data_IF_723516632098
#
_entry.id   IF_723516632098
#
_cell.length_a   1.000
_cell.length_b   1.000
_cell.length_c   1.000
_cell.angle_alpha   90.00
_cell.angle_beta   90.00
_cell.angle_gamma   90.00
#
_symmetry.space_group_name_H-M   'P 1'
#
loop_
_entity.id
_entity.type
_entity.pdbx_description
1 polymer ?
#
# COMPACT_ATOMS: atom_id res chain seq x y z
N UNK A 1 14.31 16.51 -15.83
CA UNK A 1 14.81 14.92 -15.41
C UNK A 1 16.06 14.72 -15.46
N UNK A 2 16.58 14.74 -14.86
CA UNK A 2 17.80 14.70 -14.10
C UNK A 2 18.88 13.47 -15.15
N UNK A 3 19.88 13.85 -15.78
CA UNK A 3 20.39 13.19 -16.90
C UNK A 3 20.68 12.00 -15.76
N UNK A 4 20.81 10.48 -16.74
CA UNK A 4 21.38 9.16 -15.91
C UNK A 4 22.90 8.98 -16.25
N UNK A 5 23.21 9.97 -15.01
CA UNK A 5 24.93 9.75 -14.44
C UNK A 5 25.42 9.17 -13.74
N UNK A 6 26.67 8.69 -13.99
CA UNK A 6 27.27 7.83 -12.74
C UNK A 6 27.19 8.74 -11.80
N UNK A 7 27.07 9.45 -11.20
CA UNK A 7 26.40 10.15 -9.92
C UNK A 7 25.21 9.69 -9.16
N UNK A 8 24.23 10.01 -9.92
CA UNK A 8 23.12 9.06 -9.62
C UNK A 8 23.17 7.69 -9.45
N UNK A 9 23.27 7.16 -10.39
CA UNK A 9 23.94 5.55 -10.56
C UNK A 9 24.41 5.58 -8.83
N UNK A 10 25.75 6.45 -8.64
CA UNK A 10 26.15 5.99 -7.36
C UNK A 10 25.61 6.01 -5.95
N UNK A 11 24.61 7.23 -6.18
CA UNK A 11 23.55 7.37 -4.99
C UNK A 11 22.70 6.64 -4.60
N UNK A 12 21.99 6.12 -6.14
CA UNK A 12 20.87 4.86 -5.83
C UNK A 12 21.70 3.32 -5.32
N UNK A 13 23.21 3.00 -5.43
CA UNK A 13 23.48 1.92 -4.99
C UNK A 13 23.76 2.11 -3.82
N UNK A 14 24.52 3.39 -3.46
CA UNK A 14 24.42 3.25 -2.00
C UNK A 14 23.06 3.37 -1.18
N UNK A 15 22.47 3.60 -1.79
CA UNK A 15 21.00 3.55 -0.95
C UNK A 15 20.17 2.61 -0.87
N UNK A 16 20.45 1.79 -2.12
CA UNK A 16 20.13 -0.03 -2.52
C UNK A 16 20.95 -0.41 -0.87
N UNK A 17 22.17 -0.42 -1.03
CA UNK A 17 23.36 -1.13 -0.07
C UNK A 17 22.63 -0.57 1.54
N UNK A 18 22.00 0.52 2.03
CA UNK A 18 21.69 0.43 3.31
C UNK A 18 20.01 0.15 3.78
N UNK A 19 19.31 -0.43 2.36
CA UNK A 19 18.31 -0.90 2.43
C UNK A 19 18.42 -1.87 2.66
N UNK A 20 19.28 -2.98 2.81
CA UNK A 20 19.45 -4.41 2.34
C UNK A 20 18.97 -5.22 3.44
N UNK A 21 17.75 -5.97 3.74
CA UNK A 21 17.78 -6.59 5.02
C UNK A 21 18.81 -8.07 5.28
N UNK A 22 20.00 -7.87 6.28
CA UNK A 22 20.98 -8.59 6.02
C UNK A 22 20.34 -9.71 7.07
N UNK A 23 19.35 -9.84 7.64
CA UNK A 23 18.87 -11.13 8.64
C UNK A 23 17.60 -10.71 9.16
N UNK A 24 16.76 -11.90 9.14
CA UNK A 24 15.36 -11.71 10.01
C UNK A 24 14.98 -12.67 10.44
N UNK A 25 13.99 -12.57 11.85
CA UNK A 25 13.66 -14.19 12.28
C UNK A 25 12.66 -14.61 11.70
N UNK A 26 12.39 -16.27 12.03
CA UNK A 26 11.81 -17.17 11.24
C UNK A 26 10.53 -16.85 11.85
N UNK A 27 9.22 -17.91 11.90
CA UNK A 27 8.14 -17.58 12.74
C UNK A 27 8.56 -18.19 13.79
N UNK A 28 9.34 -19.28 14.16
CA UNK A 28 9.55 -19.75 15.64
C UNK A 28 10.97 -19.12 16.32
N UNK A 29 10.85 -17.87 15.60
CA UNK A 29 12.33 -16.92 16.70
C UNK A 29 13.33 -17.15 15.97
N UNK A 30 13.98 -18.05 15.18
CA UNK A 30 15.41 -18.22 14.62
C UNK A 30 15.66 -17.08 13.53
N UNK A 31 17.14 -17.22 14.11
CA UNK A 31 17.82 -15.91 12.63
C UNK A 31 17.83 -16.68 11.35
N UNK A 32 17.55 -15.52 10.58
CA UNK A 32 17.90 -15.99 8.87
C UNK A 32 18.62 -15.24 8.40
N UNK A 33 19.63 -15.58 7.80
CA UNK A 33 21.07 -14.73 7.07
C UNK A 33 20.48 -14.73 5.38
N UNK A 34 20.49 -16.03 4.92
CA UNK A 34 20.73 -16.41 3.93
C UNK A 34 19.49 -15.84 2.69
N UNK A 35 20.34 -14.78 2.25
CA UNK A 35 19.12 -13.75 1.17
C UNK A 35 18.08 -14.89 0.26
N UNK A 36 18.32 -15.79 0.07
CA UNK A 36 17.08 -16.02 -0.40
C UNK A 36 16.43 -16.49 0.39
N UNK A 37 16.16 -17.49 1.62
CA UNK A 37 15.40 -17.52 2.21
C UNK A 37 14.71 -16.17 3.14
N UNK A 38 15.31 -15.07 3.19
CA UNK A 38 15.49 -13.62 3.65
C UNK A 38 13.51 -13.09 3.18
N UNK A 39 14.03 -13.55 1.60
CA UNK A 39 12.99 -13.03 0.60
C UNK A 39 11.98 -13.87 0.77
N UNK A 40 11.89 -15.58 0.69
CA UNK A 40 10.78 -16.16 0.93
C UNK A 40 10.09 -15.94 2.10
N UNK A 41 10.73 -15.45 3.12
CA UNK A 41 9.84 -15.44 4.21
C UNK A 41 9.63 -13.97 4.34
N UNK A 42 9.80 -12.77 3.36
CA UNK A 42 9.02 -11.97 3.11
C UNK A 42 7.79 -12.03 2.39
N UNK A 43 7.88 -12.79 1.29
CA UNK A 43 6.64 -12.90 0.75
C UNK A 43 6.03 -13.80 1.61
N UNK A 44 6.10 -14.88 2.40
CA UNK A 44 5.16 -15.41 3.00
C UNK A 44 4.54 -15.34 4.20
N UNK A 45 5.12 -14.11 4.41
CA UNK A 45 4.93 -13.35 5.65
C UNK A 45 3.69 -11.77 4.98
N UNK A 46 3.86 -11.40 3.73
CA UNK A 46 3.06 -10.44 3.70
C UNK A 46 1.87 -11.28 3.04
N UNK A 47 1.98 -11.97 2.17
CA UNK A 47 0.84 -13.00 1.54
C UNK A 47 -0.04 -13.58 3.05
N UNK A 48 0.65 -13.95 4.19
CA UNK A 48 -0.43 -14.93 5.10
C UNK A 48 -1.17 -13.00 6.13
N UNK A 49 -0.31 -12.38 5.48
CA UNK A 49 -1.23 -10.76 5.99
C UNK A 49 -2.40 -10.73 5.42
N UNK A 50 -1.90 -10.41 3.87
CA UNK A 50 -2.82 -9.92 3.27
C UNK A 50 -4.00 -11.27 2.66
N UNK A 51 -4.14 -12.67 3.62
CA UNK A 51 -4.74 -13.54 3.42
C UNK A 51 -5.48 -13.37 4.80
N UNK A 52 -5.13 -13.06 5.74
CA UNK A 52 -5.85 -12.82 7.08
C UNK A 52 -6.72 -11.68 6.87
N UNK A 53 -7.90 -12.56 6.34
CA UNK A 53 -9.26 -11.83 6.46
C UNK A 53 -9.43 -11.43 7.69
N UNK A 54 -9.64 -9.93 8.55
CA UNK A 54 -10.67 -9.71 9.79
C UNK A 54 -11.71 -10.24 9.44
N UNK A 55 -12.10 -11.29 9.99
CA UNK A 55 -13.72 -11.40 10.66
C UNK A 55 -14.10 -10.54 11.94
N UNK A 56 -14.64 -9.73 10.62
CA UNK A 56 -15.13 -8.32 11.46
C UNK A 56 -16.56 -9.25 11.91
N UNK A 57 -16.38 -9.11 13.17
CA UNK A 57 -17.60 -9.43 14.28
C UNK A 57 -18.64 -8.74 13.83
N UNK A 58 -19.71 -9.41 13.08
CA UNK A 58 -21.21 -8.55 12.26
C UNK A 58 -21.71 -7.53 13.32
N UNK A 59 -21.39 -8.14 14.82
CA UNK A 59 -22.06 -7.41 15.55
C UNK A 59 -21.68 -6.68 16.11
N UNK A 60 -20.04 -6.14 16.16
CA UNK A 60 -18.74 -5.46 16.72
C UNK A 60 -19.35 -3.81 15.62
N UNK A 61 -19.34 -4.46 14.43
CA UNK A 61 -19.17 -3.54 13.21
C UNK A 61 -21.01 -3.20 13.40
N UNK A 62 -21.98 -3.20 13.10
CA UNK A 62 -23.22 -3.08 13.38
C UNK A 62 -23.46 -2.39 14.69
N UNK A 63 -22.93 -2.51 15.73
CA UNK A 63 -22.81 -1.89 17.09
C UNK A 63 -22.21 -0.66 16.90
N UNK A 64 -21.33 -0.32 16.33
CA UNK A 64 -20.30 0.62 16.10
C UNK A 64 -21.09 1.99 15.29
N UNK A 65 -21.89 1.50 14.18
CA UNK A 65 -21.93 1.77 13.09
C UNK A 65 -23.63 2.54 13.19
N UNK A 66 -24.66 2.21 14.17
CA UNK A 66 -25.44 2.42 15.06
C UNK A 66 -25.43 3.85 14.81
N UNK A 67 -26.34 4.80 14.46
CA UNK A 67 -26.40 6.03 14.88
C UNK A 67 -25.60 7.31 14.02
N UNK A 68 -24.77 6.42 13.29
CA UNK A 68 -23.88 7.38 12.36
C UNK A 68 -24.48 7.82 11.27
N UNK A 69 -24.52 9.12 11.28
CA UNK A 69 -24.59 9.93 10.26
C UNK A 69 -24.14 8.99 8.61
N UNK A 70 -25.33 8.70 7.71
CA UNK A 70 -25.40 8.10 6.65
C UNK A 70 -25.94 9.04 5.55
N UNK A 71 -24.80 8.95 4.33
CA UNK A 71 -25.69 9.49 2.93
C UNK A 71 -26.30 8.98 2.78
N UNK A 72 -27.35 9.19 1.75
CA UNK A 72 -28.60 8.91 1.10
C UNK A 72 -28.53 7.73 0.36
N UNK A 73 -29.79 6.71 0.64
CA UNK A 73 -29.38 5.75 0.07
C UNK A 73 -28.99 5.81 -1.78
N UNK A 74 -29.27 6.58 -2.45
CA UNK A 74 -29.10 7.23 -4.15
C UNK A 74 -27.47 7.52 -3.88
N UNK A 75 -26.95 7.80 -3.03
CA UNK A 75 -25.37 8.37 -3.02
C UNK A 75 -24.81 7.12 -2.35
N UNK A 76 -25.00 6.20 -1.56
CA UNK A 76 -24.51 5.20 -1.42
C UNK A 76 -24.45 3.80 -2.64
N UNK A 77 -25.28 4.07 -3.52
CA UNK A 77 -25.30 3.17 -4.82
C UNK A 77 -24.57 3.57 -5.72
N UNK A 78 -24.22 4.98 -5.92
CA UNK A 78 -23.53 5.29 -6.60
C UNK A 78 -22.29 4.75 -6.08
N UNK A 79 -21.65 5.12 -4.65
CA UNK A 79 -20.61 4.86 -3.99
C UNK A 79 -19.92 3.20 -4.09
N UNK A 80 -21.04 2.83 -4.59
CA UNK A 80 -20.49 1.12 -4.43
C UNK A 80 -20.74 0.55 -6.02
N UNK A 81 -20.69 1.55 -6.77
CA UNK A 81 -20.99 1.23 -8.47
C UNK A 81 -19.36 1.49 -8.63
N UNK A 82 -18.79 0.79 -9.54
CA UNK A 82 -17.54 0.73 -10.45
C UNK A 82 -17.13 1.91 -10.76
N UNK A 83 -16.06 2.37 -10.42
CA UNK A 83 -15.29 3.41 -10.68
C UNK A 83 -15.60 4.41 -12.73
N UNK A 84 -15.80 4.78 -12.71
CA UNK A 84 -16.22 5.35 -14.29
C UNK A 84 -14.55 5.89 -15.01
N UNK A 85 -14.72 5.92 -16.13
CA UNK A 85 -13.64 6.22 -16.67
C UNK A 85 -13.67 8.28 -16.54
N UNK A 86 -14.60 8.27 -16.35
CA UNK A 86 -15.26 10.29 -16.07
C UNK A 86 -14.30 10.39 -14.78
N UNK A 87 -14.94 9.98 -13.78
CA UNK A 87 -14.34 10.16 -12.92
C UNK A 87 -12.62 10.12 -12.33
N UNK A 88 -12.69 8.99 -13.33
CA UNK A 88 -10.58 8.96 -13.52
C UNK A 88 -9.86 10.02 -14.13
N UNK A 89 -10.54 10.79 -15.09
CA UNK A 89 -9.98 11.63 -15.68
C UNK A 89 -10.51 12.44 -15.01
N UNK A 90 -11.62 13.06 -14.80
CA UNK A 90 -11.77 14.20 -13.96
C UNK A 90 -10.61 14.00 -13.12
N UNK A 91 -10.44 13.50 -12.12
CA UNK A 91 -9.58 13.30 -11.15
C UNK A 91 -8.04 13.21 -11.38
N UNK A 92 -7.52 12.53 -12.21
CA UNK A 92 -6.57 12.95 -13.25
C UNK A 92 -6.11 14.25 -13.50
N UNK A 93 -7.17 15.22 -14.39
CA UNK A 93 -7.39 16.36 -14.67
C UNK A 93 -7.05 17.31 -13.41
N UNK A 94 -7.69 17.11 -12.68
CA UNK A 94 -7.57 17.89 -11.35
C UNK A 94 -6.58 17.83 -10.44
N UNK A 95 -5.36 16.82 -10.55
CA UNK A 95 -4.12 17.13 -9.80
C UNK A 95 -3.34 17.90 -10.53
N UNK A 96 -2.43 18.53 -9.71
CA UNK A 96 -1.65 19.23 -9.52
C UNK A 96 -0.43 18.77 -10.44
N UNK A 97 -0.30 19.53 -12.01
CA UNK A 97 1.21 18.76 -12.60
C UNK A 97 2.56 19.11 -12.42
N UNK A 98 3.03 17.81 -12.21
CA UNK A 98 3.95 17.11 -11.65
C UNK A 98 3.94 16.98 -10.54
N UNK A 99 3.18 16.59 -9.77
CA UNK A 99 3.23 15.64 -8.77
C UNK A 99 2.75 14.49 -8.76
N UNK A 100 2.97 13.23 -8.47
CA UNK A 100 2.60 11.97 -8.91
C UNK A 100 2.41 12.33 -6.78
N UNK A 101 1.30 11.70 -7.03
CA UNK A 101 1.03 11.37 -5.50
C UNK A 101 1.76 9.84 -5.14
N UNK A 102 2.68 9.92 -3.99
CA UNK A 102 3.50 9.07 -3.07
C UNK A 102 2.34 7.51 -3.52
N UNK A 103 3.61 6.37 -3.54
CA UNK A 103 2.98 5.22 -3.07
C UNK A 103 1.74 5.05 -2.40
N UNK A 104 1.40 6.37 -1.75
CA UNK A 104 0.33 6.76 -0.53
C UNK A 104 -0.80 7.29 -0.92
N UNK A 105 -0.99 7.79 -1.88
CA UNK A 105 -1.73 8.20 -2.95
C UNK A 105 -2.08 9.68 -2.16
N UNK A 106 -1.58 10.37 -1.25
CA UNK A 106 -1.21 11.91 -0.86
C UNK A 106 -0.51 12.70 -1.67
N UNK A 107 -0.86 14.14 -1.90
CA UNK A 107 0.03 14.95 -2.49
C UNK A 107 1.03 15.83 -1.66
N UNK A 108 2.34 16.08 -1.60
CA UNK A 108 3.05 17.14 -0.91
C UNK A 108 2.52 18.38 -1.96
#
# INVERSE_FOLDING_TARGET
MDAPTSFFFGLEKKNGQRRVIHSLLSGTGQEITEPSQIRRRAVSFSSTLYTSEFEEGETLSAGFCNGLPQVSEEANSQLEGPLTIQELQTALQGMQGRRAPGIDGLSV
#
